data_IF_215415565543
#
_entry.id   IF_215415565543
#
_cell.length_a   1.000
_cell.length_b   1.000
_cell.length_c   1.000
_cell.angle_alpha   90.00
_cell.angle_beta   90.00
_cell.angle_gamma   90.00
#
_symmetry.space_group_name_H-M   'P 1'
#
loop_
_entity.id
_entity.type
_entity.pdbx_description
1 polymer ?
#
# COMPACT_ATOMS: atom_id res chain seq x y z
N UNK A 1 -12.67 -7.89 -4.50
CA UNK A 1 -12.36 -6.42 -3.52
C UNK A 1 -10.56 -6.04 -3.22
N UNK A 2 -9.83 -7.36 -2.61
CA UNK A 2 -8.54 -7.54 -2.26
C UNK A 2 -7.70 -7.09 -3.63
N UNK A 3 -7.98 -8.22 -4.42
CA UNK A 3 -7.13 -8.12 -5.63
C UNK A 3 -7.55 -6.13 -6.23
N UNK A 4 -8.26 -5.66 -6.42
CA UNK A 4 -8.15 -4.14 -6.60
C UNK A 4 -7.40 -3.37 -5.71
N UNK A 5 -7.59 -3.56 -4.71
CA UNK A 5 -7.00 -2.67 -3.68
C UNK A 5 -5.33 -2.80 -3.53
N UNK A 6 -4.77 -4.11 -4.16
CA UNK A 6 -3.38 -4.71 -4.24
C UNK A 6 -2.89 -4.14 -5.61
N UNK A 7 -3.53 -4.01 -6.93
CA UNK A 7 -3.57 -3.98 -7.96
C UNK A 7 -3.67 -2.03 -7.80
N UNK A 8 -3.90 -1.26 -7.00
CA UNK A 8 -3.78 -0.14 -6.67
C UNK A 8 -2.61 0.49 -6.06
N UNK A 9 -2.34 -0.59 -5.15
CA UNK A 9 -1.19 0.10 -4.30
C UNK A 9 0.54 -0.41 -5.49
N UNK A 10 0.05 -1.29 -6.70
CA UNK A 10 1.53 -1.70 -7.49
C UNK A 10 1.37 -0.58 -8.61
N UNK A 11 0.39 -0.19 -9.11
CA UNK A 11 0.02 1.36 -9.78
C UNK A 11 0.89 2.69 -8.74
N UNK A 12 0.11 2.78 -7.95
CA UNK A 12 0.91 3.95 -7.34
C UNK A 12 2.16 3.97 -7.08
N UNK A 13 2.92 2.78 -6.59
CA UNK A 13 4.42 2.28 -6.51
C UNK A 13 5.24 3.02 -7.74
N UNK A 14 4.49 2.50 -8.41
CA UNK A 14 5.27 2.56 -10.00
C UNK A 14 5.42 3.93 -10.69
N UNK A 15 4.27 4.58 -10.71
CA UNK A 15 3.68 6.12 -10.55
C UNK A 15 4.61 7.07 -9.73
N UNK A 16 4.69 6.63 -8.47
CA UNK A 16 6.17 7.50 -7.44
C UNK A 16 7.54 6.96 -8.36
N UNK A 17 7.71 6.17 -8.13
CA UNK A 17 9.08 5.48 -8.84
C UNK A 17 9.31 6.18 -10.43
N UNK A 18 8.70 6.30 -10.96
CA UNK A 18 8.58 7.38 -12.14
C UNK A 18 8.21 8.41 -12.25
N UNK A 19 7.59 8.97 -10.88
CA UNK A 19 7.46 10.55 -11.06
C UNK A 19 8.57 11.18 -10.27
N UNK A 20 9.72 10.35 -9.50
CA UNK A 20 10.82 10.72 -9.04
C UNK A 20 12.03 10.32 -9.61
N UNK A 21 12.05 9.58 -10.47
CA UNK A 21 12.99 9.13 -11.24
C UNK A 21 14.28 7.99 -10.78
N UNK A 22 13.21 7.26 -10.32
CA UNK A 22 13.48 6.33 -9.33
C UNK A 22 13.81 4.99 -9.95
N UNK A 23 15.24 4.88 -10.34
CA UNK A 23 15.15 3.32 -11.13
C UNK A 23 15.07 1.87 -9.84
N UNK A 24 14.38 1.79 -9.53
CA UNK A 24 13.91 0.61 -8.38
C UNK A 24 13.48 -0.84 -9.48
N UNK A 25 13.87 -1.81 -8.77
CA UNK A 25 13.64 -2.80 -9.77
C UNK A 25 11.90 -3.18 -9.35
N UNK A 26 11.16 -3.88 -10.51
CA UNK A 26 9.91 -3.94 -10.87
C UNK A 26 9.68 -4.99 -8.94
N UNK A 27 10.83 -6.12 -8.64
CA UNK A 27 9.86 -6.77 -8.03
C UNK A 27 9.99 -6.25 -6.38
N UNK A 28 11.21 -5.23 -5.99
CA UNK A 28 11.31 -4.57 -5.18
C UNK A 28 10.18 -3.26 -5.10
N UNK A 29 9.49 -2.99 -6.13
CA UNK A 29 8.19 -1.95 -6.35
C UNK A 29 7.02 -2.66 -5.67
N UNK A 30 7.07 -4.05 -6.22
CA UNK A 30 5.82 -4.94 -5.82
C UNK A 30 5.84 -5.88 -4.56
N UNK A 31 7.26 -5.36 -3.85
CA UNK A 31 7.80 -6.05 -2.63
C UNK A 31 7.39 -4.69 -1.75
N UNK A 32 7.81 -3.20 -1.70
CA UNK A 32 7.06 -2.03 -1.78
C UNK A 32 5.29 -2.00 -1.35
N UNK A 33 4.57 -2.26 -2.53
CA UNK A 33 3.34 -2.48 -2.33
C UNK A 33 2.75 -3.66 -1.73
N UNK A 34 3.23 -4.43 -1.46
CA UNK A 34 2.53 -5.14 -0.69
C UNK A 34 3.14 -5.13 0.79
N UNK A 35 3.62 -4.19 1.26
CA UNK A 35 4.07 -3.66 2.56
C UNK A 35 2.92 -2.45 2.84
N UNK A 36 2.76 -1.86 1.69
CA UNK A 36 1.77 -0.73 2.00
C UNK A 36 0.43 -1.00 2.08
N UNK A 37 0.00 -2.28 1.25
CA UNK A 37 -1.60 -2.82 1.86
C UNK A 37 -1.34 -3.57 2.88
N UNK A 38 -0.76 -4.05 3.27
CA UNK A 38 -0.22 -4.65 4.94
C UNK A 38 -0.70 -3.30 5.81
N UNK A 39 0.26 -2.34 5.57
CA UNK A 39 -0.11 -1.06 6.65
C UNK A 39 -1.17 -0.75 6.50
N UNK A 40 -1.93 -0.51 5.38
CA UNK A 40 -3.74 0.01 5.36
C UNK A 40 -4.39 -0.56 5.86
N UNK A 41 -4.58 -2.17 6.38
CA UNK A 41 -5.01 -3.09 7.25
C UNK A 41 -4.96 -3.10 8.58
N UNK A 42 -3.73 -2.76 9.37
CA UNK A 42 -3.17 -2.07 10.41
C UNK A 42 -3.87 -0.97 10.41
N UNK A 43 -3.77 -0.13 9.92
CA UNK A 43 -4.25 1.25 9.80
C UNK A 43 -6.27 1.51 10.11
N UNK A 44 -6.57 0.96 9.23
CA UNK A 44 -8.15 0.49 9.65
C UNK A 44 -8.34 -0.43 11.26
N UNK A 45 -7.54 -1.26 11.27
CA UNK A 45 -8.17 -2.06 12.49
C UNK A 45 -7.66 -1.18 13.54
N UNK A 46 -6.97 0.01 13.70
CA UNK A 46 -6.15 0.67 14.52
C UNK A 46 -7.52 1.49 14.70
N UNK A 47 -7.96 2.49 13.71
CA UNK A 47 -9.08 3.11 13.61
C UNK A 47 -10.82 2.80 13.68
N UNK A 48 -10.62 1.23 13.76
CA UNK A 48 -11.98 0.53 14.58
C UNK A 48 -11.77 0.11 15.73
N UNK A 49 -10.34 0.46 16.60
CA UNK A 49 -10.40 0.46 17.60
C UNK A 49 -10.83 1.13 18.42
N UNK A 50 -10.67 2.31 17.62
CA UNK A 50 -10.85 3.87 18.64
C UNK A 50 -12.19 3.44 18.75
N UNK A 51 -13.44 3.55 18.37
CA UNK A 51 -14.75 3.86 18.13
C UNK A 51 -15.28 2.54 19.61
N UNK A 52 -14.48 1.60 19.75
CA UNK A 52 -15.21 0.82 20.98
C UNK A 52 -15.11 0.94 22.58
N UNK A 53 -14.68 2.21 22.64
CA UNK A 53 -14.25 3.16 23.70
C UNK A 53 -15.33 4.31 23.86
N UNK A 54 -16.15 4.63 23.25
CA UNK A 54 -17.17 5.63 23.31
C UNK A 54 -18.27 5.44 23.67
#
# INVERSE_FOLDING_TARGET
MEDSSKQAWQAWVALVCSTHGLTVPAETQAAVARGLLRLSVIEADIANCGDEDA
#
